data_IF_233862076076
#
_entry.id   IF_233862076076
#
_cell.length_a   1.000
_cell.length_b   1.000
_cell.length_c   1.000
_cell.angle_alpha   90.00
_cell.angle_beta   90.00
_cell.angle_gamma   90.00
#
_symmetry.space_group_name_H-M   'P 1'
#
loop_
_entity.id
_entity.type
_entity.pdbx_description
1 polymer ?
2 polymer ?
3 polymer ?
4 water ?
#
# COMPACT_ATOMS: atom_id res chain seq x y z
N UNK A 1 -11.71 -35.79 -2.97
CA UNK A 1 -10.28 -35.75 -2.54
C UNK A 1 -10.18 -35.63 -1.03
N UNK A 2 -9.02 -35.20 -0.54
CA UNK A 2 -8.81 -35.06 0.88
C UNK A 2 -9.37 -33.78 1.49
N UNK A 3 -9.07 -33.57 2.77
CA UNK A 3 -9.51 -32.39 3.51
C UNK A 3 -9.03 -31.09 2.85
N UNK A 4 -9.98 -30.23 2.49
CA UNK A 4 -9.69 -28.94 1.86
C UNK A 4 -9.98 -27.86 2.89
N UNK A 5 -8.94 -27.16 3.34
CA UNK A 5 -9.08 -26.12 4.36
C UNK A 5 -9.42 -24.72 3.84
N UNK A 6 -8.60 -24.22 2.93
CA UNK A 6 -8.82 -22.90 2.37
C UNK A 6 -8.58 -21.78 3.38
N UNK A 7 -7.40 -21.76 3.98
CA UNK A 7 -7.05 -20.74 4.96
C UNK A 7 -6.21 -19.64 4.30
N UNK A 8 -5.81 -19.87 3.05
CA UNK A 8 -5.02 -18.88 2.32
C UNK A 8 -5.63 -18.60 0.95
N UNK A 9 -5.44 -17.37 0.46
CA UNK A 9 -5.97 -16.96 -0.84
C UNK A 9 -5.39 -17.78 -1.99
N UNK A 10 -6.22 -18.09 -2.97
CA UNK A 10 -5.78 -18.82 -4.14
C UNK A 10 -4.88 -17.87 -4.91
N UNK A 11 -3.58 -18.18 -4.97
CA UNK A 11 -2.64 -17.32 -5.69
C UNK A 11 -2.01 -18.01 -6.90
N UNK A 12 -2.67 -19.05 -7.40
CA UNK A 12 -2.16 -19.79 -8.54
C UNK A 12 -2.93 -19.52 -9.83
N UNK A 13 -3.56 -18.35 -9.92
CA UNK A 13 -4.27 -17.99 -11.15
C UNK A 13 -3.20 -17.79 -12.21
N UNK A 14 -3.58 -17.79 -13.50
CA UNK A 14 -2.61 -17.60 -14.58
C UNK A 14 -1.67 -16.42 -14.32
N UNK A 15 -2.23 -15.33 -13.79
CA UNK A 15 -1.45 -14.13 -13.51
C UNK A 15 -1.53 -13.73 -12.04
N UNK A 16 -0.44 -13.16 -11.52
CA UNK A 16 -0.43 -12.71 -10.14
C UNK A 16 -1.34 -11.48 -10.00
N UNK A 17 -1.34 -10.64 -11.03
CA UNK A 17 -2.16 -9.46 -11.01
C UNK A 17 -1.39 -8.18 -11.29
N UNK A 18 -2.11 -7.07 -11.36
CA UNK A 18 -1.50 -5.78 -11.63
C UNK A 18 -0.86 -5.14 -10.40
N UNK A 19 0.20 -4.37 -10.64
CA UNK A 19 0.87 -3.64 -9.58
C UNK A 19 1.00 -2.23 -10.12
N UNK A 20 0.01 -1.41 -9.81
CA UNK A 20 -0.01 -0.02 -10.27
C UNK A 20 0.79 0.86 -9.32
N UNK A 21 1.82 1.50 -9.86
CA UNK A 21 2.64 2.40 -9.06
C UNK A 21 2.44 3.84 -9.51
N UNK A 22 1.91 4.67 -8.62
CA UNK A 22 1.71 6.07 -8.94
C UNK A 22 2.82 6.80 -8.20
N UNK A 23 3.80 7.27 -8.96
CA UNK A 23 4.95 7.98 -8.41
C UNK A 23 4.87 9.49 -8.65
N UNK A 24 4.42 10.22 -7.63
CA UNK A 24 4.29 11.67 -7.72
C UNK A 24 5.49 12.39 -7.11
N UNK A 25 6.35 12.95 -7.96
CA UNK A 25 7.53 13.66 -7.48
C UNK A 25 7.41 15.18 -7.62
N UNK A 26 7.02 15.63 -8.81
CA UNK A 26 6.91 17.07 -9.08
C UNK A 26 5.46 17.56 -9.05
N UNK A 27 5.20 18.53 -8.18
CA UNK A 27 3.87 19.09 -8.03
C UNK A 27 3.76 20.47 -8.67
N UNK A 28 2.55 20.87 -9.01
CA UNK A 28 2.32 22.17 -9.62
C UNK A 28 2.67 23.27 -8.63
N UNK A 29 3.41 24.27 -9.09
CA UNK A 29 3.82 25.39 -8.25
C UNK A 29 2.64 26.02 -7.53
N UNK A 30 1.47 25.97 -8.15
CA UNK A 30 0.26 26.55 -7.58
C UNK A 30 -0.21 25.86 -6.30
N UNK A 31 0.34 24.69 -6.01
CA UNK A 31 -0.03 23.95 -4.81
C UNK A 31 0.91 24.34 -3.66
N UNK A 32 2.04 24.94 -4.01
CA UNK A 32 3.00 25.33 -3.00
C UNK A 32 3.76 24.13 -2.44
N UNK A 33 3.48 22.96 -3.00
CA UNK A 33 4.14 21.74 -2.55
C UNK A 33 5.50 21.58 -3.22
N UNK A 34 6.43 20.96 -2.52
CA UNK A 34 7.78 20.75 -3.03
C UNK A 34 7.92 19.37 -3.65
N UNK A 35 9.01 19.16 -4.39
CA UNK A 35 9.24 17.88 -5.03
C UNK A 35 9.73 16.87 -3.98
N UNK A 36 9.35 15.61 -4.17
CA UNK A 36 9.72 14.56 -3.24
C UNK A 36 10.95 13.81 -3.75
N UNK A 37 12.12 14.41 -3.52
CA UNK A 37 13.36 13.77 -3.98
C UNK A 37 13.56 12.42 -3.31
N UNK A 38 14.04 11.46 -4.08
CA UNK A 38 14.26 10.12 -3.57
C UNK A 38 13.13 9.17 -3.93
N UNK A 39 11.99 9.73 -4.36
CA UNK A 39 10.85 8.90 -4.70
C UNK A 39 11.06 7.99 -5.90
N UNK A 40 11.90 8.40 -6.85
CA UNK A 40 12.16 7.57 -8.03
C UNK A 40 12.89 6.30 -7.61
N UNK A 41 13.68 6.41 -6.55
CA UNK A 41 14.40 5.26 -6.03
C UNK A 41 13.36 4.28 -5.49
N UNK A 42 12.33 4.82 -4.83
CA UNK A 42 11.25 3.99 -4.29
C UNK A 42 10.51 3.28 -5.40
N UNK A 43 10.15 4.04 -6.43
CA UNK A 43 9.41 3.52 -7.58
C UNK A 43 10.17 2.43 -8.33
N UNK A 44 11.46 2.64 -8.56
CA UNK A 44 12.27 1.66 -9.26
C UNK A 44 12.51 0.43 -8.40
N UNK A 45 12.54 0.64 -7.08
CA UNK A 45 12.75 -0.46 -6.14
C UNK A 45 11.49 -1.32 -6.12
N UNK A 46 10.33 -0.68 -6.13
CA UNK A 46 9.04 -1.37 -6.10
C UNK A 46 8.80 -2.15 -7.40
N UNK A 47 9.17 -1.55 -8.51
CA UNK A 47 9.00 -2.18 -9.81
C UNK A 47 9.81 -3.48 -9.83
N UNK A 48 11.08 -3.38 -9.48
CA UNK A 48 11.96 -4.53 -9.45
C UNK A 48 11.48 -5.62 -8.49
N UNK A 49 11.07 -5.20 -7.30
CA UNK A 49 10.58 -6.11 -6.27
C UNK A 49 9.33 -6.87 -6.70
N UNK A 50 8.35 -6.15 -7.21
CA UNK A 50 7.11 -6.78 -7.64
C UNK A 50 7.27 -7.52 -8.96
N UNK A 51 8.30 -7.16 -9.72
CA UNK A 51 8.58 -7.82 -10.98
C UNK A 51 9.01 -9.25 -10.67
N UNK A 52 9.78 -9.41 -9.60
CA UNK A 52 10.24 -10.74 -9.20
C UNK A 52 9.15 -11.57 -8.54
N UNK A 53 8.03 -10.93 -8.22
CA UNK A 53 6.90 -11.64 -7.61
C UNK A 53 5.93 -12.01 -8.73
N UNK A 54 6.32 -11.66 -9.95
CA UNK A 54 5.55 -11.93 -11.15
C UNK A 54 4.32 -11.04 -11.35
N UNK A 55 4.42 -9.81 -10.88
CA UNK A 55 3.33 -8.85 -11.03
C UNK A 55 3.49 -8.04 -12.30
N UNK A 56 2.37 -7.69 -12.91
CA UNK A 56 2.39 -6.86 -14.11
C UNK A 56 2.47 -5.43 -13.59
N UNK A 57 3.68 -4.90 -13.51
CA UNK A 57 3.92 -3.56 -13.01
C UNK A 57 3.67 -2.44 -14.02
N UNK A 58 2.91 -1.43 -13.60
CA UNK A 58 2.63 -0.28 -14.43
C UNK A 58 2.95 0.96 -13.62
N UNK A 59 3.93 1.72 -14.08
CA UNK A 59 4.33 2.92 -13.36
C UNK A 59 3.75 4.18 -14.01
N UNK A 60 3.32 5.10 -13.17
CA UNK A 60 2.78 6.37 -13.62
C UNK A 60 3.45 7.47 -12.81
N UNK A 61 3.98 8.48 -13.50
CA UNK A 61 4.65 9.57 -12.81
C UNK A 61 3.91 10.89 -12.89
N UNK A 62 3.99 11.65 -11.80
CA UNK A 62 3.38 12.96 -11.70
C UNK A 62 1.99 13.06 -12.31
N UNK A 63 1.02 12.39 -11.68
CA UNK A 63 -0.34 12.43 -12.16
C UNK A 63 -1.16 13.45 -11.39
N UNK A 64 -2.13 14.07 -12.06
CA UNK A 64 -3.01 15.04 -11.43
C UNK A 64 -4.09 14.26 -10.71
N UNK A 65 -4.86 14.95 -9.86
CA UNK A 65 -5.93 14.30 -9.12
C UNK A 65 -6.89 13.63 -10.11
N UNK A 66 -7.18 14.30 -11.23
CA UNK A 66 -8.09 13.74 -12.23
C UNK A 66 -7.49 12.50 -12.88
N UNK A 67 -6.23 12.57 -13.29
CA UNK A 67 -5.57 11.45 -13.92
C UNK A 67 -5.54 10.24 -12.97
N UNK A 68 -5.37 10.51 -11.68
CA UNK A 68 -5.34 9.44 -10.70
C UNK A 68 -6.69 8.74 -10.68
N UNK A 69 -7.75 9.52 -10.61
CA UNK A 69 -9.10 8.98 -10.60
C UNK A 69 -9.41 8.22 -11.88
N UNK A 70 -8.96 8.75 -13.02
CA UNK A 70 -9.22 8.12 -14.31
C UNK A 70 -8.45 6.80 -14.43
N UNK A 71 -7.23 6.78 -13.91
CA UNK A 71 -6.38 5.60 -13.96
C UNK A 71 -7.03 4.49 -13.14
N UNK A 72 -7.36 4.80 -11.89
CA UNK A 72 -7.98 3.84 -11.00
C UNK A 72 -9.32 3.35 -11.53
N UNK A 73 -10.10 4.24 -12.10
CA UNK A 73 -11.39 3.81 -12.65
C UNK A 73 -11.15 2.86 -13.84
N UNK A 74 -10.30 3.27 -14.77
CA UNK A 74 -10.00 2.43 -15.92
C UNK A 74 -9.52 1.04 -15.53
N UNK A 75 -8.52 1.00 -14.66
CA UNK A 75 -7.97 -0.27 -14.20
C UNK A 75 -9.01 -1.14 -13.50
N UNK A 76 -9.83 -0.52 -12.65
CA UNK A 76 -10.88 -1.25 -11.92
C UNK A 76 -11.87 -1.88 -12.88
N UNK A 77 -12.01 -1.29 -14.06
CA UNK A 77 -12.95 -1.81 -15.04
C UNK A 77 -12.34 -2.86 -15.97
N UNK A 78 -11.09 -3.24 -15.71
CA UNK A 78 -10.44 -4.25 -16.52
C UNK A 78 -10.94 -5.62 -16.06
N UNK A 79 -10.68 -6.65 -16.87
CA UNK A 79 -11.11 -8.00 -16.51
C UNK A 79 -9.99 -8.68 -15.75
N UNK A 80 -10.16 -8.82 -14.44
CA UNK A 80 -9.15 -9.47 -13.61
C UNK A 80 -9.40 -10.95 -13.38
N UNK A 81 -10.33 -11.53 -14.15
CA UNK A 81 -10.67 -12.95 -14.03
C UNK A 81 -9.49 -13.90 -13.86
N UNK A 82 -8.47 -13.73 -14.70
CA UNK A 82 -7.28 -14.59 -14.65
C UNK A 82 -6.22 -14.14 -13.65
N UNK A 83 -6.47 -13.04 -12.95
CA UNK A 83 -5.50 -12.51 -11.99
C UNK A 83 -5.81 -12.92 -10.55
N UNK A 84 -4.76 -13.15 -9.77
CA UNK A 84 -4.89 -13.58 -8.38
C UNK A 84 -5.12 -12.45 -7.39
N UNK A 85 -4.57 -11.28 -7.67
CA UNK A 85 -4.71 -10.15 -6.77
C UNK A 85 -4.53 -8.82 -7.48
N UNK A 86 -4.52 -7.75 -6.70
CA UNK A 86 -4.33 -6.41 -7.22
C UNK A 86 -3.49 -5.59 -6.26
N UNK A 87 -2.47 -4.92 -6.78
CA UNK A 87 -1.61 -4.09 -5.95
C UNK A 87 -1.53 -2.68 -6.49
N UNK A 88 -1.60 -1.71 -5.60
CA UNK A 88 -1.53 -0.31 -5.96
C UNK A 88 -0.64 0.40 -4.96
N UNK A 89 0.43 1.01 -5.43
CA UNK A 89 1.34 1.73 -4.56
C UNK A 89 1.21 3.23 -4.82
N UNK A 90 1.04 3.99 -3.74
CA UNK A 90 0.89 5.44 -3.86
C UNK A 90 2.05 6.11 -3.13
N UNK A 91 2.89 6.80 -3.89
CA UNK A 91 4.04 7.49 -3.33
C UNK A 91 3.80 8.98 -3.56
N UNK A 92 3.48 9.71 -2.50
CA UNK A 92 3.21 11.13 -2.65
C UNK A 92 2.99 11.83 -1.31
N UNK A 93 2.65 13.12 -1.38
CA UNK A 93 2.37 13.89 -0.19
C UNK A 93 0.95 13.47 0.19
N UNK A 94 0.57 13.70 1.44
CA UNK A 94 -0.76 13.34 1.87
C UNK A 94 -1.10 13.72 3.29
N UNK A 95 -2.33 13.40 3.68
CA UNK A 95 -2.83 13.64 5.03
C UNK A 95 -3.71 12.44 5.32
N UNK A 96 -4.30 12.39 6.51
CA UNK A 96 -5.16 11.27 6.87
C UNK A 96 -6.28 11.09 5.83
N UNK A 97 -6.36 9.88 5.27
CA UNK A 97 -7.37 9.56 4.27
C UNK A 97 -7.24 10.36 2.98
N UNK A 98 -6.09 10.99 2.76
CA UNK A 98 -5.88 11.81 1.58
C UNK A 98 -4.54 11.58 0.89
N UNK A 99 -4.57 11.56 -0.44
CA UNK A 99 -3.37 11.39 -1.24
C UNK A 99 -3.37 12.53 -2.24
N UNK A 100 -2.22 13.18 -2.40
CA UNK A 100 -2.10 14.32 -3.29
C UNK A 100 -1.76 14.06 -4.75
N UNK A 101 -2.59 14.61 -5.62
CA UNK A 101 -2.35 14.51 -7.05
C UNK A 101 -1.37 15.66 -7.21
N UNK A 102 -0.81 15.83 -8.40
CA UNK A 102 0.15 16.90 -8.63
C UNK A 102 -0.46 18.29 -8.54
N UNK A 103 -1.79 18.35 -8.60
CA UNK A 103 -2.51 19.62 -8.58
C UNK A 103 -3.57 19.69 -7.50
N UNK A 104 -3.70 18.62 -6.72
CA UNK A 104 -4.70 18.62 -5.68
C UNK A 104 -4.88 17.27 -5.01
N UNK A 105 -5.53 17.25 -3.84
CA UNK A 105 -5.77 16.02 -3.07
C UNK A 105 -6.81 15.09 -3.68
N UNK A 106 -6.77 13.84 -3.24
CA UNK A 106 -7.70 12.81 -3.66
C UNK A 106 -7.97 11.95 -2.44
N UNK A 107 -9.24 11.75 -2.11
CA UNK A 107 -9.59 10.94 -0.96
C UNK A 107 -9.23 9.49 -1.29
N UNK A 108 -8.55 8.82 -0.37
CA UNK A 108 -8.18 7.44 -0.61
C UNK A 108 -9.44 6.64 -0.86
N UNK A 109 -10.48 6.95 -0.09
CA UNK A 109 -11.76 6.26 -0.21
C UNK A 109 -12.27 6.26 -1.66
N UNK A 110 -12.06 7.36 -2.35
CA UNK A 110 -12.51 7.48 -3.74
C UNK A 110 -11.74 6.54 -4.66
N UNK A 111 -10.46 6.37 -4.37
CA UNK A 111 -9.61 5.49 -5.16
C UNK A 111 -9.97 4.02 -4.92
N UNK A 112 -10.15 3.66 -3.65
CA UNK A 112 -10.44 2.29 -3.29
C UNK A 112 -11.87 1.82 -3.52
N UNK A 113 -12.82 2.74 -3.60
CA UNK A 113 -14.20 2.33 -3.83
C UNK A 113 -14.36 1.66 -5.18
N UNK A 114 -13.52 2.03 -6.14
CA UNK A 114 -13.59 1.44 -7.48
C UNK A 114 -13.37 -0.07 -7.42
N UNK A 115 -12.63 -0.51 -6.41
CA UNK A 115 -12.32 -1.92 -6.27
C UNK A 115 -13.16 -2.66 -5.24
N UNK A 116 -14.16 -1.99 -4.69
CA UNK A 116 -15.05 -2.61 -3.70
C UNK A 116 -15.63 -3.89 -4.27
N UNK A 117 -15.79 -4.89 -3.41
CA UNK A 117 -16.33 -6.17 -3.82
C UNK A 117 -17.47 -6.15 -4.81
N UNK A 118 -18.35 -5.15 -4.71
CA UNK A 118 -19.49 -5.07 -5.60
C UNK A 118 -19.30 -4.22 -6.85
N UNK A 119 -18.19 -3.48 -6.94
CA UNK A 119 -17.94 -2.63 -8.10
C UNK A 119 -16.91 -3.21 -9.06
N UNK A 120 -16.08 -4.13 -8.55
CA UNK A 120 -15.07 -4.79 -9.37
C UNK A 120 -15.23 -6.27 -9.10
N UNK A 121 -16.20 -6.88 -9.77
CA UNK A 121 -16.52 -8.29 -9.59
C UNK A 121 -15.39 -9.27 -9.89
N UNK A 122 -14.55 -8.99 -10.88
CA UNK A 122 -13.48 -9.93 -11.19
C UNK A 122 -12.40 -9.97 -10.09
N UNK A 123 -12.50 -9.10 -9.09
CA UNK A 123 -11.54 -9.09 -7.99
C UNK A 123 -12.20 -9.50 -6.68
N UNK A 124 -13.51 -9.70 -6.72
CA UNK A 124 -14.26 -10.10 -5.54
C UNK A 124 -13.69 -11.39 -4.97
N UNK A 125 -13.44 -11.41 -3.66
CA UNK A 125 -12.88 -12.59 -3.03
C UNK A 125 -11.37 -12.68 -3.22
N UNK A 126 -10.80 -11.68 -3.88
CA UNK A 126 -9.37 -11.64 -4.13
C UNK A 126 -8.71 -10.51 -3.33
N UNK A 127 -7.47 -10.73 -2.87
CA UNK A 127 -6.75 -9.71 -2.09
C UNK A 127 -6.43 -8.47 -2.91
N UNK A 128 -6.86 -7.32 -2.39
CA UNK A 128 -6.64 -6.04 -3.03
C UNK A 128 -5.74 -5.23 -2.11
N UNK A 129 -4.49 -5.07 -2.51
CA UNK A 129 -3.50 -4.38 -1.68
C UNK A 129 -3.17 -2.94 -2.05
N UNK A 130 -3.12 -2.07 -1.04
CA UNK A 130 -2.78 -0.68 -1.24
C UNK A 130 -1.63 -0.29 -0.31
N UNK A 131 -0.45 -0.06 -0.90
CA UNK A 131 0.75 0.31 -0.17
C UNK A 131 0.82 1.84 -0.26
N UNK A 132 0.86 2.50 0.88
CA UNK A 132 0.84 3.96 0.88
C UNK A 132 1.96 4.71 1.60
N UNK A 133 2.82 5.35 0.81
CA UNK A 133 3.90 6.14 1.38
C UNK A 133 3.42 7.60 1.33
N UNK A 134 2.96 8.11 2.47
CA UNK A 134 2.46 9.49 2.55
C UNK A 134 2.12 9.82 4.00
N UNK A 135 2.14 11.12 4.30
CA UNK A 135 1.83 11.59 5.65
C UNK A 135 0.38 11.30 5.97
N UNK A 136 0.08 11.12 7.26
CA UNK A 136 -1.27 10.86 7.73
C UNK A 136 -1.61 11.86 8.82
N UNK A 137 -0.82 12.93 8.89
CA UNK A 137 -1.03 13.96 9.90
C UNK A 137 0.26 14.74 10.08
N UNK A 138 0.33 15.52 11.16
CA UNK A 138 1.52 16.33 11.42
C UNK A 138 2.18 16.02 12.77
N UNK A 139 1.86 14.87 13.35
CA UNK A 139 2.46 14.51 14.62
C UNK A 139 3.85 13.92 14.42
N UNK A 140 4.74 14.17 15.39
CA UNK A 140 6.11 13.67 15.33
C UNK A 140 6.33 12.71 16.49
N UNK A 141 6.98 11.59 16.19
CA UNK A 141 7.26 10.60 17.22
C UNK A 141 8.67 10.84 17.74
N UNK A 142 8.78 11.14 19.03
CA UNK A 142 10.07 11.40 19.66
C UNK A 142 10.77 10.11 20.06
N UNK A 143 10.02 9.00 20.02
CA UNK A 143 10.56 7.71 20.38
C UNK A 143 10.98 7.60 21.83
N UNK A 144 11.46 6.42 22.20
CA UNK A 144 11.91 6.17 23.56
C UNK A 144 13.13 5.25 23.47
N UNK A 145 14.10 5.50 24.35
CA UNK A 145 15.34 4.75 24.38
C UNK A 145 15.17 3.30 24.87
N UNK A 146 15.78 2.36 24.14
CA UNK A 146 15.72 0.95 24.50
C UNK A 146 17.10 0.43 24.89
N UNK A 147 17.21 -0.75 25.28
N UNK B 1 -28.15 -24.24 18.54
CA UNK B 1 -28.52 -22.81 18.72
C UNK B 1 -28.94 -22.20 17.39
N UNK B 2 -29.62 -21.05 17.46
CA UNK B 2 -30.09 -20.35 16.26
C UNK B 2 -30.25 -18.85 16.51
N UNK B 3 -30.09 -18.07 15.45
CA UNK B 3 -30.22 -16.63 15.56
C UNK B 3 -30.80 -16.03 14.29
N UNK B 4 -30.99 -14.71 14.29
CA UNK B 4 -31.55 -14.01 13.15
C UNK B 4 -30.47 -13.41 12.26
N UNK B 5 -29.21 -13.49 12.69
CA UNK B 5 -28.11 -12.90 11.93
C UNK B 5 -27.02 -13.84 11.45
N UNK B 6 -27.28 -15.15 11.41
CA UNK B 6 -26.25 -16.07 10.96
C UNK B 6 -26.77 -17.14 9.99
N UNK B 7 -25.84 -17.76 9.27
CA UNK B 7 -26.17 -18.81 8.32
C UNK B 7 -27.26 -18.40 7.33
N UNK B 8 -26.94 -17.40 6.51
CA UNK B 8 -27.87 -16.89 5.49
C UNK B 8 -27.92 -17.81 4.28
N UNK B 9 -29.09 -17.91 3.67
CA UNK B 9 -29.28 -18.75 2.49
C UNK B 9 -28.34 -18.28 1.38
N UNK B 10 -28.49 -17.03 0.96
CA UNK B 10 -27.63 -16.46 -0.07
C UNK B 10 -26.37 -15.89 0.60
N UNK B 11 -25.23 -16.53 0.34
CA UNK B 11 -23.97 -16.12 0.94
C UNK B 11 -23.38 -14.84 0.34
N UNK B 12 -23.04 -13.89 1.21
CA UNK B 12 -22.44 -12.63 0.78
C UNK B 12 -21.26 -12.28 1.67
N UNK B 13 -20.40 -11.40 1.18
CA UNK B 13 -19.26 -10.92 1.96
C UNK B 13 -19.32 -9.40 1.92
N UNK B 14 -18.74 -8.73 2.92
CA UNK B 14 -18.76 -7.27 2.94
C UNK B 14 -18.08 -6.72 1.68
N UNK B 15 -18.52 -5.56 1.22
CA UNK B 15 -17.91 -4.96 0.03
C UNK B 15 -16.54 -4.43 0.41
N UNK B 16 -16.34 -4.21 1.71
CA UNK B 16 -15.06 -3.69 2.22
C UNK B 16 -14.08 -4.82 2.56
N UNK B 17 -14.49 -6.07 2.36
CA UNK B 17 -13.62 -7.20 2.68
C UNK B 17 -12.55 -7.47 1.63
N UNK B 18 -11.47 -8.10 2.08
CA UNK B 18 -10.34 -8.47 1.23
C UNK B 18 -9.46 -7.29 0.81
N UNK B 19 -9.38 -6.29 1.68
CA UNK B 19 -8.54 -5.13 1.43
C UNK B 19 -7.45 -5.12 2.49
N UNK B 20 -6.24 -4.72 2.08
CA UNK B 20 -5.11 -4.62 3.00
C UNK B 20 -4.48 -3.27 2.73
N UNK B 21 -4.32 -2.47 3.78
CA UNK B 21 -3.70 -1.16 3.63
C UNK B 21 -2.39 -1.18 4.38
N UNK B 22 -1.29 -1.09 3.65
CA UNK B 22 0.02 -1.06 4.25
C UNK B 22 0.47 0.39 4.32
N UNK B 23 0.14 1.06 5.42
CA UNK B 23 0.52 2.46 5.61
C UNK B 23 1.97 2.56 6.08
N UNK B 24 2.64 3.61 5.65
CA UNK B 24 4.04 3.84 6.00
C UNK B 24 4.20 4.34 7.42
N UNK B 25 3.18 5.03 7.92
CA UNK B 25 3.26 5.59 9.25
C UNK B 25 1.97 5.44 10.05
N UNK B 26 2.06 5.72 11.35
CA UNK B 26 0.91 5.61 12.24
C UNK B 26 -0.09 6.71 11.94
N UNK B 27 -1.37 6.49 12.29
CA UNK B 27 -2.42 7.48 12.05
C UNK B 27 -2.09 8.82 12.69
N UNK B 28 -2.17 9.90 11.90
CA UNK B 28 -1.91 11.23 12.42
C UNK B 28 -0.46 11.69 12.42
N UNK B 29 0.45 10.85 11.92
CA UNK B 29 1.86 11.21 11.91
C UNK B 29 2.47 11.51 10.55
N UNK B 30 3.63 12.14 10.59
CA UNK B 30 4.38 12.46 9.39
C UNK B 30 4.96 11.13 8.90
N UNK B 31 5.45 11.12 7.66
CA UNK B 31 6.08 9.94 7.09
C UNK B 31 7.43 10.45 6.62
N UNK B 32 8.49 9.69 6.89
CA UNK B 32 9.83 10.12 6.52
C UNK B 32 10.40 9.52 5.25
N UNK B 33 11.16 10.35 4.54
CA UNK B 33 11.77 9.98 3.28
C UNK B 33 13.15 10.58 3.19
N UNK B 34 14.12 9.76 2.78
CA UNK B 34 15.49 10.22 2.63
C UNK B 34 15.61 10.72 1.20
N UNK B 35 15.95 12.00 1.04
CA UNK B 35 16.05 12.61 -0.29
C UNK B 35 16.96 11.86 -1.25
N UNK B 36 17.78 10.95 -0.73
CA UNK B 36 18.68 10.19 -1.57
C UNK B 36 18.33 8.70 -1.65
N UNK B 37 18.18 8.06 -0.49
CA UNK B 37 17.90 6.63 -0.43
C UNK B 37 16.43 6.23 -0.56
N UNK B 38 15.53 7.20 -0.50
CA UNK B 38 14.11 6.87 -0.60
C UNK B 38 13.43 6.87 0.76
N UNK B 39 12.13 6.60 0.77
CA UNK B 39 11.38 6.57 2.02
C UNK B 39 11.76 5.36 2.86
N UNK B 40 11.71 5.52 4.18
CA UNK B 40 12.05 4.46 5.11
C UNK B 40 11.19 3.22 4.89
N UNK B 41 9.91 3.46 4.67
CA UNK B 41 8.93 2.38 4.46
C UNK B 41 9.17 1.56 3.19
N UNK B 42 9.28 2.23 2.04
CA UNK B 42 9.50 1.51 0.81
C UNK B 42 10.83 0.75 0.82
N UNK B 43 11.89 1.38 1.33
CA UNK B 43 13.19 0.70 1.40
C UNK B 43 13.00 -0.60 2.17
N UNK B 44 12.41 -0.47 3.35
CA UNK B 44 12.19 -1.61 4.22
C UNK B 44 11.25 -2.64 3.62
N UNK B 45 10.17 -2.17 2.99
CA UNK B 45 9.20 -3.07 2.38
C UNK B 45 9.84 -3.94 1.30
N UNK B 46 10.47 -3.30 0.33
CA UNK B 46 11.12 -4.02 -0.76
C UNK B 46 12.17 -5.00 -0.22
N UNK B 47 12.99 -4.52 0.71
CA UNK B 47 14.03 -5.35 1.29
C UNK B 47 13.45 -6.61 1.94
N UNK B 48 12.37 -6.46 2.69
CA UNK B 48 11.74 -7.62 3.33
C UNK B 48 11.04 -8.54 2.31
N UNK B 49 10.48 -7.98 1.25
CA UNK B 49 9.82 -8.79 0.23
C UNK B 49 10.86 -9.61 -0.53
N UNK B 50 11.98 -8.99 -0.89
CA UNK B 50 13.02 -9.71 -1.62
C UNK B 50 13.57 -10.86 -0.79
N UNK B 51 13.51 -10.74 0.52
CA UNK B 51 14.04 -11.76 1.42
C UNK B 51 13.04 -12.79 1.94
N UNK B 52 11.77 -12.40 2.08
CA UNK B 52 10.78 -13.33 2.63
C UNK B 52 9.55 -13.63 1.79
N UNK B 53 9.41 -12.98 0.64
CA UNK B 53 8.24 -13.22 -0.20
C UNK B 53 8.01 -14.70 -0.49
N UNK B 54 9.08 -15.48 -0.62
CA UNK B 54 8.94 -16.90 -0.90
C UNK B 54 9.09 -17.75 0.35
N UNK B 55 8.85 -17.16 1.51
CA UNK B 55 9.00 -17.89 2.77
C UNK B 55 7.95 -17.57 3.83
N UNK B 56 7.46 -16.33 3.85
CA UNK B 56 6.48 -15.94 4.86
C UNK B 56 5.15 -15.41 4.36
N UNK B 57 4.12 -15.61 5.18
CA UNK B 57 2.79 -15.12 4.89
C UNK B 57 2.95 -13.58 4.91
N UNK B 58 2.19 -12.89 4.08
CA UNK B 58 2.28 -11.43 3.97
C UNK B 58 2.31 -10.62 5.27
N UNK B 59 1.35 -10.88 6.17
CA UNK B 59 1.31 -10.14 7.45
C UNK B 59 2.63 -10.24 8.21
N UNK B 60 3.24 -11.42 8.18
CA UNK B 60 4.51 -11.62 8.86
C UNK B 60 5.62 -10.87 8.15
N UNK B 61 5.48 -10.68 6.84
CA UNK B 61 6.49 -9.92 6.10
C UNK B 61 6.36 -8.50 6.60
N UNK B 62 5.14 -7.98 6.57
CA UNK B 62 4.86 -6.61 6.98
C UNK B 62 5.26 -6.35 8.43
N UNK B 63 5.30 -7.39 9.25
CA UNK B 63 5.68 -7.22 10.64
C UNK B 63 7.19 -6.99 10.74
N UNK B 64 7.95 -7.60 9.82
CA UNK B 64 9.40 -7.41 9.79
C UNK B 64 9.64 -5.96 9.34
N UNK B 65 8.84 -5.49 8.40
CA UNK B 65 8.96 -4.12 7.91
C UNK B 65 8.74 -3.17 9.09
N UNK B 66 7.74 -3.45 9.91
CA UNK B 66 7.48 -2.62 11.08
C UNK B 66 8.73 -2.53 11.97
N UNK B 67 9.32 -3.67 12.29
CA UNK B 67 10.51 -3.70 13.16
C UNK B 67 11.68 -2.98 12.52
N UNK B 68 11.91 -3.25 11.23
CA UNK B 68 13.00 -2.61 10.50
C UNK B 68 12.89 -1.09 10.53
N UNK B 69 11.74 -0.56 10.15
CA UNK B 69 11.55 0.89 10.14
C UNK B 69 11.64 1.50 11.54
N UNK B 70 11.01 0.86 12.50
CA UNK B 70 10.99 1.33 13.88
C UNK B 70 12.34 1.31 14.60
N UNK B 71 13.18 0.34 14.28
CA UNK B 71 14.48 0.24 14.94
C UNK B 71 15.67 0.85 14.19
N UNK B 72 15.79 0.55 12.90
CA UNK B 72 16.89 1.04 12.10
C UNK B 72 16.81 2.46 11.53
N UNK B 73 15.81 3.23 11.92
CA UNK B 73 15.67 4.57 11.37
C UNK B 73 15.35 5.69 12.35
N UNK B 74 15.99 6.84 12.15
CA UNK B 74 15.77 8.03 12.96
C UNK B 74 16.06 9.24 12.09
N UNK B 75 15.14 10.19 12.07
CA UNK B 75 15.32 11.37 11.22
C UNK B 75 16.50 12.25 11.60
N UNK B 76 17.00 12.98 10.62
CA UNK B 76 18.08 13.92 10.79
C UNK B 76 17.58 15.22 10.17
N UNK B 77 17.80 16.34 10.84
CA UNK B 77 17.34 17.62 10.32
C UNK B 77 18.02 18.78 11.01
N UNK B 78 18.25 19.85 10.25
CA UNK B 78 18.89 21.03 10.81
C UNK B 78 17.89 21.76 11.70
N UNK B 79 16.61 21.44 11.51
CA UNK B 79 15.54 22.04 12.30
C UNK B 79 15.27 21.08 13.47
N UNK B 80 15.62 21.50 14.68
CA UNK B 80 15.44 20.66 15.87
C UNK B 80 14.07 20.00 15.91
N UNK B 81 13.04 20.72 15.47
CA UNK B 81 11.67 20.22 15.47
C UNK B 81 11.52 18.88 14.75
N UNK B 82 12.19 18.73 13.61
CA UNK B 82 12.09 17.51 12.84
C UNK B 82 13.28 16.59 13.00
N UNK B 83 14.13 16.89 13.97
CA UNK B 83 15.31 16.07 14.17
C UNK B 83 15.10 14.95 15.19
N UNK B 84 15.77 13.83 14.97
CA UNK B 84 15.69 12.70 15.87
C UNK B 84 14.29 12.11 16.04
N UNK B 85 13.49 12.11 14.98
CA UNK B 85 12.15 11.57 15.05
C UNK B 85 12.11 10.11 14.60
N UNK B 86 11.12 9.39 15.09
CA UNK B 86 10.96 7.98 14.76
C UNK B 86 9.68 7.74 13.98
N UNK B 87 9.54 6.52 13.44
CA UNK B 87 8.36 6.18 12.68
C UNK B 87 7.98 4.71 12.84
N UNK B 88 6.68 4.43 12.86
CA UNK B 88 6.19 3.07 12.97
C UNK B 88 5.15 2.84 11.87
N UNK B 89 5.40 1.88 10.97
CA UNK B 89 4.45 1.61 9.88
C UNK B 89 3.10 1.17 10.46
N UNK B 90 2.06 1.21 9.65
CA UNK B 90 0.74 0.83 10.14
C UNK B 90 0.03 -0.15 9.23
N UNK B 91 -0.01 -1.41 9.67
CA UNK B 91 -0.66 -2.48 8.92
C UNK B 91 -2.15 -2.52 9.23
N UNK B 92 -2.97 -2.29 8.21
CA UNK B 92 -4.42 -2.31 8.39
C UNK B 92 -4.99 -3.42 7.51
N UNK B 93 -5.37 -4.53 8.13
CA UNK B 93 -5.87 -5.67 7.40
C UNK B 93 -7.36 -5.97 7.51
N UNK B 94 -7.96 -6.23 6.36
CA UNK B 94 -9.36 -6.58 6.29
C UNK B 94 -9.46 -7.77 5.36
N UNK B 95 -8.33 -8.46 5.22
CA UNK B 95 -8.24 -9.65 4.40
C UNK B 95 -8.96 -10.75 5.15
N UNK B 96 -9.43 -11.77 4.44
CA UNK B 96 -10.16 -12.85 5.09
C UNK B 96 -9.39 -14.16 5.06
N UNK B 97 -8.19 -14.11 4.49
CA UNK B 97 -7.35 -15.30 4.39
C UNK B 97 -5.88 -14.92 4.46
N UNK B 98 -5.02 -15.92 4.59
CA UNK B 98 -3.58 -15.69 4.63
C UNK B 98 -3.13 -15.44 3.20
N UNK B 99 -2.07 -14.66 3.05
CA UNK B 99 -1.57 -14.33 1.72
C UNK B 99 -0.11 -14.72 1.51
N UNK B 100 0.10 -15.70 0.64
CA UNK B 100 1.45 -16.15 0.29
C UNK B 100 1.64 -15.84 -1.18
N UNK B 101 2.73 -15.15 -1.49
CA UNK B 101 3.03 -14.76 -2.86
C UNK B 101 3.47 -15.93 -3.72
N UNK B 102 3.86 -17.02 -3.07
CA UNK B 102 4.30 -18.22 -3.76
C UNK B 102 3.22 -19.28 -3.59
N UNK B 103 3.35 -20.38 -4.33
CA UNK B 103 2.40 -21.48 -4.23
C UNK B 103 3.08 -22.79 -4.61
N UNK C 2 16.62 14.04 5.26
CA UNK C 2 15.27 13.57 5.49
C UNK C 2 14.22 14.64 5.27
N UNK C 3 13.12 14.27 4.63
CA UNK C 3 12.01 15.18 4.36
C UNK C 3 10.73 14.46 4.76
N UNK C 4 9.69 15.23 5.08
CA UNK C 4 8.41 14.64 5.47
C UNK C 4 7.45 14.55 4.30
#
# INVERSE_FOLDING_TARGET
SGISLDNSYKMDYPEMGLCIIINNKNFHKSTGMTSRSGTDVDAANLRETFRNLKYEVRNKNDLTREEIVELMRDVSKEDHSKRSSFVCVLLSHGEEGIIFGTNGPVDLKKITNFFRGDRCRSLTGKPKLFIIQACRGTELDCGIETD
ASGVDDDMACHKIPVEADFLYAYSTAPGYYSWRNSKDGSWFIQSLCAMLKQYADKLEFMHILTRVNRKVATEFESFSFDATFHAKKQIPCIVSMLTKELYFYH
XDEVX
#
